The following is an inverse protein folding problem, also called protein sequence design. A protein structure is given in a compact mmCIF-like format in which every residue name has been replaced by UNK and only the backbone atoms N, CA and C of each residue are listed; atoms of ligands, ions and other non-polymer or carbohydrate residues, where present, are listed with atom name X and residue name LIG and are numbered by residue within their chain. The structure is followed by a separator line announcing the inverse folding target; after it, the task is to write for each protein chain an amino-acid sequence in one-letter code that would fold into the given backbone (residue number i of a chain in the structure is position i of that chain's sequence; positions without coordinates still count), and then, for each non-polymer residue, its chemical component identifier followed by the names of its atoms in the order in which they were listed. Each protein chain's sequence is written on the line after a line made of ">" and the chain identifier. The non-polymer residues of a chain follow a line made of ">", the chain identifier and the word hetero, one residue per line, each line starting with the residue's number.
data_IF_374854779752
#
_entry.id   IF_374854779752
#
_cell.length_a   1.000
_cell.length_b   1.000
_cell.length_c   1.000
_cell.angle_alpha   90.00
_cell.angle_beta   90.00
_cell.angle_gamma   90.00
#
_symmetry.space_group_name_H-M   'P 1'
#
loop_
_entity.id
_entity.type
_entity.pdbx_description
1 polymer ?
#
# COMPACT_ATOMS: atom_id res chain seq x y z
N UNK A 1 3.62 -4.29 -15.04
CA UNK A 1 3.91 -4.12 -13.45
C UNK A 1 4.31 -5.64 -12.86
N UNK A 2 3.79 -6.87 -13.31
CA UNK A 2 4.28 -8.26 -13.36
C UNK A 2 5.49 -8.47 -13.52
N UNK A 3 5.82 -8.31 -14.50
CA UNK A 3 7.66 -8.91 -14.45
C UNK A 3 8.96 -8.18 -13.52
N UNK A 4 8.05 -6.79 -13.37
CA UNK A 4 8.93 -6.01 -12.34
C UNK A 4 8.78 -6.66 -11.08
N UNK A 5 7.68 -7.17 -10.54
CA UNK A 5 7.53 -8.03 -8.95
C UNK A 5 8.28 -9.25 -9.38
N UNK A 6 8.22 -9.74 -10.29
CA UNK A 6 8.45 -11.51 -10.48
C UNK A 6 10.60 -11.08 -10.09
N UNK A 7 10.57 -10.11 -11.48
CA UNK A 7 12.49 -9.35 -10.95
C UNK A 7 13.06 -9.39 -10.05
N UNK A 8 11.91 -8.74 -9.09
CA UNK A 8 12.47 -8.22 -7.59
C UNK A 8 12.32 -9.26 -6.45
N UNK A 9 11.59 -10.50 -6.84
CA UNK A 9 11.03 -11.74 -6.09
C UNK A 9 12.26 -12.39 -6.36
N UNK A 10 13.26 -12.63 -7.92
CA UNK A 10 13.55 -13.58 -8.29
C UNK A 10 13.32 -15.16 -8.88
N UNK A 11 12.12 -14.64 -8.96
CA UNK A 11 10.80 -15.27 -9.89
C UNK A 11 10.89 -15.55 -11.25
N UNK A 12 11.45 -16.92 -11.89
CA UNK A 12 11.87 -16.90 -13.55
C UNK A 12 10.42 -17.53 -13.96
N UNK A 13 9.54 -18.41 -13.28
CA UNK A 13 8.71 -19.31 -13.75
C UNK A 13 7.38 -18.34 -14.03
N UNK A 14 6.49 -18.90 -14.02
CA UNK A 14 5.08 -18.31 -14.45
C UNK A 14 4.06 -19.21 -13.50
N UNK A 15 3.93 -20.28 -12.37
CA UNK A 15 3.26 -20.62 -11.51
C UNK A 15 2.44 -20.21 -10.52
N UNK A 16 3.26 -19.18 -10.29
CA UNK A 16 2.46 -18.02 -9.66
C UNK A 16 1.84 -16.73 -9.89
N UNK A 17 1.91 -16.74 -11.16
CA UNK A 17 1.53 -15.14 -12.13
C UNK A 17 0.71 -14.70 -11.54
N UNK A 18 -0.86 -15.53 -11.37
CA UNK A 18 -2.28 -14.97 -10.88
C UNK A 18 -1.68 -15.03 -9.94
N UNK A 19 -1.43 -15.53 -8.60
CA UNK A 19 -1.71 -14.88 -7.15
C UNK A 19 -1.03 -13.74 -7.02
N UNK A 20 0.53 -13.39 -7.76
CA UNK A 20 1.48 -12.06 -7.93
C UNK A 20 0.74 -11.07 -8.55
N UNK A 21 -0.32 -11.13 -9.67
CA UNK A 21 -1.29 -10.37 -9.91
C UNK A 21 -3.00 -9.79 -8.89
N UNK A 22 -2.80 -10.31 -8.62
CA UNK A 22 -3.77 -10.47 -6.83
C UNK A 22 -2.95 -9.67 -6.14
N UNK A 23 -1.90 -9.50 -5.79
CA UNK A 23 -0.88 -9.09 -4.97
C UNK A 23 -1.08 -7.45 -5.52
N UNK A 24 -0.89 -7.55 -6.75
CA UNK A 24 -0.67 -5.71 -7.38
C UNK A 24 -2.05 -5.38 -7.40
N UNK A 25 -3.01 -5.87 -7.91
CA UNK A 25 -4.54 -5.68 -7.91
C UNK A 25 -5.02 -5.22 -6.00
N UNK A 26 -3.98 -5.82 -5.45
CA UNK A 26 -4.87 -5.51 -3.63
C UNK A 26 -4.08 -3.99 -3.52
N UNK A 27 -2.50 -3.92 -3.72
CA UNK A 27 -1.71 -3.18 -3.60
C UNK A 27 -2.24 -1.47 -4.17
N UNK A 28 -2.53 -1.84 -5.48
CA UNK A 28 -3.60 -0.76 -6.48
C UNK A 28 -4.55 -0.27 -5.65
N UNK A 29 -5.97 -1.69 -4.91
CA UNK A 29 -7.01 -0.93 -3.97
C UNK A 29 -6.89 -0.20 -3.30
N UNK A 30 -5.49 -0.58 -2.27
CA UNK A 30 -5.19 0.27 -0.93
C UNK A 30 -4.74 1.38 -1.48
N UNK A 31 -3.82 2.01 -2.37
CA UNK A 31 -3.45 2.87 -2.68
C UNK A 31 -4.39 3.79 -3.21
N UNK A 32 -5.37 3.36 -4.06
CA UNK A 32 -6.76 4.31 -4.40
C UNK A 32 -7.32 4.23 -2.65
N UNK A 33 -7.94 3.81 -1.80
CA UNK A 33 -8.36 3.64 -0.83
C UNK A 33 -7.77 4.58 0.00
N UNK A 34 -6.33 5.05 -0.02
CA UNK A 34 -5.10 5.31 0.86
C UNK A 34 -5.71 7.48 0.53
N UNK A 35 -5.86 7.44 -0.67
CA UNK A 35 -4.96 8.52 -2.02
C UNK A 35 -6.74 9.34 -2.09
N UNK A 36 -7.89 8.44 -1.87
CA UNK A 36 -8.99 8.95 -2.72
C UNK A 36 -8.63 9.02 -4.58
N UNK A 37 -7.35 8.14 -4.77
CA UNK A 37 -7.56 8.44 -6.46
C UNK A 37 -8.06 7.46 -7.29
N UNK A 38 -8.65 8.03 -8.15
CA UNK A 38 -9.49 6.58 -9.21
C UNK A 38 -8.50 6.02 -9.62
N UNK A 39 -7.07 6.27 -10.17
CA UNK A 39 -5.91 5.26 -10.35
C UNK A 39 -4.75 5.77 -10.20
N UNK A 40 -3.74 4.85 -10.34
CA UNK A 40 -2.71 4.84 -9.82
C UNK A 40 -2.15 5.47 -10.98
N UNK A 41 -1.31 6.66 -11.27
CA UNK A 41 -0.04 7.24 -12.00
C UNK A 41 0.61 6.27 -11.99
N UNK A 42 1.54 6.28 -13.15
CA UNK A 42 2.76 5.48 -13.49
C UNK A 42 4.30 5.74 -12.58
N UNK A 43 4.17 6.86 -12.11
CA UNK A 43 4.97 7.37 -11.03
C UNK A 43 5.03 6.94 -9.74
N UNK A 44 4.44 6.18 -9.53
CA UNK A 44 3.75 5.39 -8.10
C UNK A 44 3.85 4.15 -8.10
N UNK A 45 3.93 3.49 -9.71
CA UNK A 45 4.17 1.97 -9.65
C UNK A 45 5.04 1.52 -8.93
N UNK A 46 6.31 1.96 -8.50
CA UNK A 46 7.28 1.33 -7.69
C UNK A 46 6.52 1.17 -6.18
N UNK A 47 5.87 1.86 -5.72
CA UNK A 47 5.04 1.93 -4.26
C UNK A 47 4.34 0.49 -4.58
N UNK A 48 3.48 0.65 -5.87
CA UNK A 48 2.43 -0.83 -5.36
C UNK A 48 3.52 -2.26 -5.90
N UNK A 49 4.66 -1.99 -6.87
CA UNK A 49 5.14 -3.15 -7.07
C UNK A 49 6.07 -3.45 -5.39
N UNK A 50 6.56 -2.59 -4.65
CA UNK A 50 6.92 -2.90 -3.60
C UNK A 50 5.99 -3.48 -2.42
N UNK A 51 4.96 -2.94 -2.34
CA UNK A 51 3.66 -3.08 -1.71
C UNK A 51 3.01 -4.85 -1.81
N UNK A 52 3.07 -5.19 -2.91
CA UNK A 52 2.64 -5.95 -3.35
C UNK A 52 4.09 -7.54 -3.38
N UNK A 53 5.25 -6.91 -3.26
CA UNK A 53 6.56 -7.63 -2.32
C UNK A 53 6.23 -7.86 -1.22
N UNK A 54 6.08 -6.95 -0.77
CA UNK A 54 5.92 -7.35 0.88
C UNK A 54 4.54 -7.90 1.22
N UNK A 55 3.39 -7.99 0.52
CA UNK A 55 2.25 -8.96 0.80
C UNK A 55 2.64 -10.01 0.44
N UNK A 56 3.70 -10.63 -0.82
CA UNK A 56 4.37 -12.31 -1.48
C UNK A 56 5.14 -12.60 -0.09
N UNK A 57 6.33 -11.70 0.65
CA UNK A 57 6.87 -12.49 1.83
C UNK A 57 6.35 -12.71 2.54
N UNK A 58 4.74 -11.89 3.18
CA UNK A 58 4.31 -12.42 4.07
C UNK A 58 3.60 -13.78 4.39
N UNK A 59 2.78 -13.39 3.14
CA UNK A 59 2.42 -14.96 2.70
C UNK A 59 3.16 -16.10 2.95
N UNK A 60 4.38 -16.21 2.40
CA UNK A 60 5.51 -17.07 2.56
C UNK A 60 5.93 -17.18 3.78
N UNK A 61 5.85 -16.10 4.81
CA UNK A 61 6.23 -16.46 6.54
C UNK A 61 4.65 -16.68 6.97
N UNK A 62 3.69 -16.39 6.67
CA UNK A 62 2.68 -17.21 7.33
C UNK A 62 2.35 -18.40 7.41
N UNK A 63 2.74 -18.98 6.24
CA UNK A 63 2.90 -20.39 6.01
C UNK A 63 4.29 -20.85 6.61
N UNK A 64 5.16 -20.51 7.38
CA UNK A 64 5.70 -20.83 8.84
C UNK A 64 5.39 -20.31 10.05
N UNK A 65 3.98 -19.44 10.44
CA UNK A 65 4.15 -19.15 11.56
C UNK A 65 2.33 -18.88 11.81
N UNK A 66 1.60 -20.28 11.97
CA UNK A 66 0.51 -20.29 12.37
C UNK A 66 0.03 -19.33 13.71
N UNK A 67 -0.19 -18.10 13.40
CA UNK A 67 -1.09 -17.65 14.28
C UNK A 67 -1.35 -15.86 13.68
N UNK A 68 -2.13 -15.97 13.32
CA UNK A 68 -2.79 -14.25 12.74
C UNK A 68 -4.47 -14.63 13.25
N UNK A 69 -5.02 -13.95 14.67
CA UNK A 69 -5.93 -13.18 15.26
C UNK A 69 -6.70 -12.10 14.40
N UNK A 70 -7.83 -12.35 14.63
CA UNK A 70 -9.33 -11.61 14.11
C UNK A 70 -9.10 -10.34 14.21
N UNK A 71 -8.27 -9.45 14.14
CA UNK A 71 -8.93 -8.02 14.89
C UNK A 71 -8.15 -6.82 13.85
N UNK A 72 -7.07 -7.00 12.95
CA UNK A 72 -6.47 -6.04 12.55
C UNK A 72 -6.43 -5.65 11.14
N UNK A 73 -7.38 -5.47 10.50
CA UNK A 73 -7.52 -5.44 8.64
C UNK A 73 -7.19 -4.10 8.78
N UNK A 74 -7.57 -3.03 9.27
CA UNK A 74 -7.08 -1.48 8.57
C UNK A 74 -5.49 -1.15 9.39
N UNK A 75 -5.76 -1.25 10.68
CA UNK A 75 -3.79 -1.20 10.62
C UNK A 75 -3.01 -1.77 10.04
N UNK A 76 -3.04 -3.12 9.42
CA UNK A 76 -2.70 -4.40 9.01
C UNK A 76 -2.35 -3.61 7.74
N UNK A 77 -3.47 -2.79 6.91
CA UNK A 77 -3.59 -2.22 5.77
C UNK A 77 -2.52 -1.10 5.63
N UNK A 78 -2.55 0.01 6.57
CA UNK A 78 -1.84 1.26 6.81
C UNK A 78 -0.20 0.64 6.80
N UNK A 79 0.50 -0.41 7.95
CA UNK A 79 1.55 -0.45 7.97
C UNK A 79 2.62 -1.19 6.59
N UNK A 80 1.66 -1.75 5.30
CA UNK A 80 2.42 -1.80 4.11
C UNK A 80 2.59 -0.44 3.58
N UNK A 81 1.88 0.09 3.80
CA UNK A 81 2.37 1.94 3.28
C UNK A 81 3.16 3.09 3.72
N UNK A 82 3.43 2.31 5.11
CA UNK A 82 4.31 3.16 6.38
C UNK A 82 5.62 4.51 5.59
N UNK A 83 6.45 3.60 4.72
CA UNK A 83 7.59 3.96 4.40
C UNK A 83 7.33 5.27 2.93
N UNK A 84 5.55 5.17 3.11
CA UNK A 84 5.59 5.72 1.88
C UNK A 84 4.45 7.13 2.27
N UNK A 85 4.17 6.98 3.40
CA UNK A 85 3.19 7.82 3.43
C UNK A 85 3.39 9.50 3.66
N UNK A 86 4.93 9.72 4.12
CA UNK A 86 5.06 11.24 4.01
C UNK A 86 4.87 11.81 2.56
N UNK A 87 5.06 10.97 1.94
CA UNK A 87 5.26 11.04 0.08
C UNK A 87 3.81 11.00 -0.46
N UNK A 88 2.82 10.10 0.19
CA UNK A 88 1.81 10.16 -0.51
C UNK A 88 0.90 11.31 0.38
N UNK A 89 1.33 11.70 1.57
CA UNK A 89 0.56 12.72 2.76
C UNK A 89 0.73 14.36 2.19
N UNK A 90 1.95 14.66 1.27
CA UNK A 90 2.18 15.67 0.59
C UNK A 90 2.03 15.87 -0.65
N UNK A 91 1.86 14.23 -1.31
CA UNK A 91 0.94 14.99 -3.00
C UNK A 91 0.13 14.60 -2.66
N UNK A 92 -0.90 13.89 -1.90
CA UNK A 92 -2.42 13.94 -2.27
C UNK A 92 -3.20 14.78 -0.96
N UNK A 93 -2.12 15.83 -0.18
CA UNK A 93 -2.95 16.14 0.67
C UNK A 93 -3.75 15.98 2.03
N UNK A 94 -3.07 14.40 2.36
CA UNK A 94 -3.96 13.47 2.80
C UNK A 94 -3.76 13.76 4.67
N UNK A 95 -3.75 15.13 5.00
CA UNK A 95 -4.12 15.48 6.49
C UNK A 95 -5.30 15.58 6.41
N UNK A 96 -5.81 15.15 7.89
CA UNK A 96 -7.32 15.09 8.90
C UNK A 96 -7.47 16.60 8.55
N UNK A 97 -8.35 17.52 8.00
CA UNK A 97 -8.63 18.28 8.23
C UNK A 97 -9.26 18.51 9.61
N UNK A 98 -9.46 17.86 10.18
CA UNK A 98 -9.74 17.91 11.91
C UNK A 98 -8.60 18.53 12.86
N UNK A 99 -7.74 18.84 12.48
CA UNK A 99 -6.85 19.84 13.03
C UNK A 99 -6.80 21.39 12.51
N UNK A 100 -7.68 21.85 11.34
CA UNK A 100 -7.68 23.01 11.73
C UNK A 100 -9.04 23.53 12.00
N UNK A 101 -9.24 23.11 13.29
CA UNK A 101 -10.31 23.68 14.10
C UNK A 101 -9.43 24.59 15.21
N UNK A 102 -10.31 26.06 15.13
CA UNK A 102 -9.17 26.98 16.08
C UNK A 102 -7.68 27.53 16.09
N UNK A 103 -7.37 28.43 14.64
CA UNK A 103 -6.72 29.90 14.55
C UNK A 103 -8.09 30.52 14.89
N UNK A 104 -8.25 31.04 15.27
CA UNK A 104 -9.01 32.23 15.79
C UNK A 104 -8.48 33.15 15.72
N UNK A 105 -8.39 34.31 14.73
CA UNK A 105 -7.29 35.21 15.09
C UNK A 105 -8.29 36.49 14.60
N UNK A 106 -9.04 37.19 15.10
CA UNK A 106 -9.65 38.12 15.17
C UNK A 106 -9.09 39.54 14.35
N UNK A 107 -8.83 40.60 13.65
CA UNK A 107 -8.45 41.86 13.29
C UNK A 107 -9.65 42.51 12.51
N UNK A 108 -9.84 43.67 13.94
CA UNK A 108 -10.60 44.92 13.44
C UNK A 108 -9.90 45.57 13.40
#
# INVERSE_FOLDING_TARGET
>A
MLDKLKRRLGIKDTIQDELLEDFLNDAEAHFRLITGAHSVHSRYEFIIINVASKLYNRKGSEGMSQERVDGYSAHYVASLFDEFMPLLEKEFDLYDDDKREKGGVMFW
#
